data_IF_155404048963
#
_entry.id   IF_155404048963
#
_cell.length_a   1.000
_cell.length_b   1.000
_cell.length_c   1.000
_cell.angle_alpha   90.00
_cell.angle_beta   90.00
_cell.angle_gamma   90.00
#
_symmetry.space_group_name_H-M   'P 1'
#
loop_
_entity.id
_entity.type
_entity.pdbx_description
1 polymer ?
#
# COMPACT_ATOMS: atom_id res chain seq x y z
N UNK A 1 -8.13 25.20 -46.80
CA UNK A 1 -6.88 25.18 -45.55
C UNK A 1 -8.25 24.92 -44.20
N UNK A 2 -8.92 23.51 -43.68
CA UNK A 2 -9.70 23.10 -42.83
C UNK A 2 -9.50 21.88 -42.17
N UNK A 3 -8.28 21.37 -42.31
CA UNK A 3 -7.86 20.06 -42.04
C UNK A 3 -6.41 20.01 -41.06
N UNK A 4 -6.25 21.00 -40.82
CA UNK A 4 -4.97 21.24 -39.76
C UNK A 4 -5.77 22.09 -38.25
N UNK A 5 -6.80 22.53 -38.80
CA UNK A 5 -7.89 23.19 -37.53
C UNK A 5 -8.27 22.42 -36.76
N UNK A 6 -8.90 20.84 -36.75
CA UNK A 6 -9.62 19.79 -36.89
C UNK A 6 -8.44 18.82 -35.96
N UNK A 7 -7.34 18.77 -36.57
CA UNK A 7 -6.31 17.81 -36.05
C UNK A 7 -5.92 18.38 -34.67
N UNK A 8 -5.69 19.79 -34.54
CA UNK A 8 -4.87 20.33 -33.69
C UNK A 8 -5.72 19.88 -31.61
N UNK A 9 -7.45 20.00 -31.92
CA UNK A 9 -8.27 19.69 -31.18
C UNK A 9 -8.45 18.20 -30.45
N UNK A 10 -8.45 17.25 -31.38
CA UNK A 10 -8.30 15.99 -31.66
C UNK A 10 -6.55 15.37 -31.08
N UNK A 11 -5.83 15.76 -31.79
CA UNK A 11 -4.61 15.90 -31.08
C UNK A 11 -4.37 16.08 -29.55
N UNK A 12 -4.96 17.50 -29.26
CA UNK A 12 -4.82 18.01 -27.72
C UNK A 12 -5.58 16.93 -27.45
N UNK A 13 -6.98 16.38 -27.47
CA UNK A 13 -7.73 15.43 -26.66
C UNK A 13 -6.89 14.21 -26.79
N UNK A 14 -6.66 13.41 -27.44
CA UNK A 14 -5.23 12.24 -27.56
C UNK A 14 -4.28 12.51 -26.49
N UNK A 15 -3.70 13.64 -26.35
CA UNK A 15 -2.70 13.33 -25.87
C UNK A 15 -2.77 13.82 -24.30
N UNK A 16 -4.09 14.64 -23.53
CA UNK A 16 -5.10 14.61 -22.98
C UNK A 16 -5.16 13.42 -22.17
N UNK A 17 -5.69 12.76 -22.67
CA UNK A 17 -6.28 11.46 -22.79
C UNK A 17 -5.11 10.73 -22.85
N UNK A 18 -4.46 10.44 -23.47
CA UNK A 18 -2.86 9.78 -23.00
C UNK A 18 -1.90 9.87 -21.73
N UNK A 19 -1.98 11.30 -21.41
CA UNK A 19 -1.51 11.48 -20.62
C UNK A 19 -1.63 11.40 -18.86
N UNK A 20 -3.19 11.83 -19.10
CA UNK A 20 -4.30 11.55 -17.84
C UNK A 20 -4.61 9.23 -17.97
N UNK A 21 -4.41 8.75 -18.69
CA UNK A 21 -3.86 6.68 -18.62
C UNK A 21 -2.58 6.63 -18.20
N UNK A 22 -1.64 7.50 -18.41
CA UNK A 22 -0.01 7.13 -18.42
C UNK A 22 0.36 7.68 -16.77
N UNK A 23 -0.49 7.79 -15.81
CA UNK A 23 -0.38 7.98 -14.77
C UNK A 23 -0.54 7.53 -13.55
N UNK A 24 -1.23 6.32 -14.00
CA UNK A 24 -2.39 5.17 -13.51
C UNK A 24 -1.79 4.21 -13.12
N UNK A 25 -1.98 3.57 -11.99
CA UNK A 25 -1.65 2.37 -11.48
C UNK A 25 -0.89 2.05 -10.06
N UNK A 26 -1.11 1.53 -9.72
CA UNK A 26 -0.23 1.10 -8.56
C UNK A 26 0.96 1.01 -8.71
N UNK A 27 2.33 1.22 -8.09
CA UNK A 27 3.55 0.56 -8.34
C UNK A 27 3.97 -0.32 -7.72
N UNK A 28 4.84 -1.12 -7.58
CA UNK A 28 5.69 -2.27 -6.60
C UNK A 28 6.18 -1.35 -5.48
N UNK A 29 5.67 -1.93 -4.17
CA UNK A 29 6.33 -1.18 -2.78
C UNK A 29 8.04 -1.28 -3.24
N UNK A 30 8.22 0.27 -2.65
CA UNK A 30 9.62 -0.18 -2.37
C UNK A 30 10.25 -0.43 -1.05
N UNK A 31 11.52 -1.25 -1.20
CA UNK A 31 11.95 -1.89 0.09
C UNK A 31 12.73 -0.70 0.83
N UNK A 32 13.62 0.15 -0.15
CA UNK A 32 14.51 1.46 0.08
C UNK A 32 13.69 2.28 0.78
N UNK A 33 12.27 2.50 0.51
CA UNK A 33 11.45 3.80 0.83
C UNK A 33 10.90 3.34 2.36
N UNK A 34 10.55 1.93 2.33
CA UNK A 34 9.77 1.09 3.67
C UNK A 34 11.04 1.49 4.75
N UNK A 35 12.42 0.86 4.65
CA UNK A 35 14.00 1.44 4.87
C UNK A 35 14.23 2.48 5.78
N UNK A 36 13.93 3.73 4.32
CA UNK A 36 14.07 4.80 4.78
C UNK A 36 13.03 5.34 6.14
N UNK A 37 11.51 5.53 5.41
CA UNK A 37 10.53 5.59 6.61
C UNK A 37 10.81 4.80 7.58
N UNK A 38 11.17 3.65 8.01
CA UNK A 38 11.73 3.27 9.28
C UNK A 38 12.70 3.72 9.79
N UNK A 39 13.76 4.60 9.53
CA UNK A 39 14.64 4.93 10.02
C UNK A 39 14.58 6.32 10.22
N UNK A 40 13.53 6.98 9.65
CA UNK A 40 12.87 8.14 9.79
C UNK A 40 12.08 8.11 11.46
N UNK A 41 11.50 7.20 11.65
CA UNK A 41 11.09 6.46 12.71
C UNK A 41 11.97 5.55 13.65
N UNK A 42 12.41 6.30 15.48
CA UNK A 42 13.06 5.78 16.09
C UNK A 42 12.62 4.71 16.41
N UNK A 43 13.17 3.43 16.05
CA UNK A 43 13.16 2.58 16.89
C UNK A 43 13.52 2.34 18.58
N UNK A 44 12.39 1.84 19.03
CA UNK A 44 11.92 1.95 20.66
C UNK A 44 11.94 1.14 21.03
N UNK A 45 11.81 -0.48 20.41
CA UNK A 45 11.00 -1.64 21.28
C UNK A 45 12.32 -2.68 21.36
N UNK A 46 12.53 -3.66 22.36
CA UNK A 46 13.30 -4.86 21.99
C UNK A 46 12.69 -6.01 21.22
N UNK A 47 13.64 -7.19 21.21
CA UNK A 47 12.69 -8.55 20.86
C UNK A 47 12.45 -9.31 21.52
N UNK A 48 11.57 -10.10 21.33
CA UNK A 48 11.09 -11.33 22.81
C UNK A 48 10.75 -12.46 21.68
N UNK A 49 10.62 -13.58 22.47
CA UNK A 49 9.61 -14.26 22.03
C UNK A 49 8.20 -14.37 20.90
N UNK A 50 7.54 -13.70 21.35
CA UNK A 50 6.27 -13.32 20.80
C UNK A 50 6.07 -11.93 19.98
N UNK A 51 7.31 -10.82 20.33
CA UNK A 51 7.59 -10.34 19.59
C UNK A 51 8.69 -10.22 18.75
N UNK A 52 8.66 -9.96 17.57
CA UNK A 52 10.15 -9.95 16.52
C UNK A 52 10.28 -8.44 17.10
N UNK A 53 11.56 -8.99 16.25
CA UNK A 53 12.84 -7.60 15.94
C UNK A 53 12.02 -6.21 15.34
N UNK A 54 12.28 -5.35 16.06
CA UNK A 54 11.97 -3.80 14.84
C UNK A 54 13.11 -3.64 13.74
N UNK A 55 12.13 -3.75 12.87
CA UNK A 55 13.09 -3.70 11.10
C UNK A 55 11.44 -3.76 10.20
N UNK A 56 12.36 -3.36 9.19
CA UNK A 56 11.90 -4.00 7.87
C UNK A 56 12.25 -5.19 7.23
N UNK A 57 11.08 -6.17 6.78
CA UNK A 57 10.79 -7.58 6.62
C UNK A 57 11.03 -7.61 5.04
N UNK A 58 11.39 -8.52 4.32
CA UNK A 58 10.50 -8.50 2.99
C UNK A 58 10.23 -10.08 2.81
N UNK A 59 8.73 -10.04 2.32
CA UNK A 59 7.92 -10.79 1.88
C UNK A 59 8.28 -10.94 0.33
N UNK A 60 7.29 -11.84 0.24
CA UNK A 60 7.32 -12.58 -1.30
C UNK A 60 6.16 -12.99 -1.49
N UNK A 61 5.46 -12.69 -2.56
CA UNK A 61 4.11 -12.21 -2.85
C UNK A 61 3.89 -11.69 -3.80
N UNK A 62 2.44 -12.24 -4.64
CA UNK A 62 2.07 -11.68 -5.81
C UNK A 62 0.35 -12.02 -5.87
N UNK A 63 -0.13 -11.31 -6.92
CA UNK A 63 -1.48 -11.14 -6.71
C UNK A 63 -2.23 -9.20 -7.66
N UNK A 64 -3.35 -9.85 -7.92
CA UNK A 64 -3.92 -8.76 -8.72
C UNK A 64 -5.63 -8.11 -7.91
N UNK A 65 -5.67 -6.77 -7.99
CA UNK A 65 -7.02 -6.55 -7.08
C UNK A 65 -7.34 -5.71 -8.81
N UNK A 66 -8.74 -5.90 -8.73
CA UNK A 66 -9.32 -5.08 -10.20
C UNK A 66 -10.76 -4.65 -9.12
N UNK A 67 -11.07 -3.32 -9.76
CA UNK A 67 -12.52 -3.19 -9.75
C UNK A 67 -13.65 -3.76 -10.84
N UNK A 68 -14.34 -4.49 -10.38
CA UNK A 68 -15.72 -5.55 -10.95
C UNK A 68 -16.32 -4.74 -12.31
N UNK A 69 -15.90 -3.11 -12.47
CA UNK A 69 -16.96 -2.28 -13.62
C UNK A 69 -15.61 -1.24 -14.07
N UNK A 70 -14.17 -1.81 -13.75
CA UNK A 70 -13.74 -0.53 -14.38
C UNK A 70 -12.12 -1.59 -15.08
N UNK A 71 -11.89 -0.67 -15.78
CA UNK A 71 -10.21 -2.00 -16.62
C UNK A 71 -9.39 -1.76 -15.75
N UNK A 72 -9.36 -0.92 -14.29
CA UNK A 72 -8.24 -0.45 -13.52
C UNK A 72 -8.02 -1.79 -12.95
N UNK A 73 -6.93 -2.07 -12.96
CA UNK A 73 -6.56 -3.29 -12.53
C UNK A 73 -5.01 -3.29 -11.56
N UNK A 74 -4.53 -3.47 -10.10
CA UNK A 74 -3.47 -3.30 -9.76
C UNK A 74 -3.16 -5.07 -9.29
N UNK A 75 -1.70 -4.46 -9.84
CA UNK A 75 -0.47 -5.69 -9.83
C UNK A 75 0.16 -5.64 -8.07
N UNK A 76 0.74 -6.38 -7.60
CA UNK A 76 1.24 -6.43 -6.35
C UNK A 76 2.26 -7.15 -6.29
N UNK A 77 3.69 -6.88 -6.08
CA UNK A 77 4.72 -7.91 -5.89
C UNK A 77 5.68 -7.96 -6.68
N UNK A 78 6.26 -8.74 -6.98
CA UNK A 78 6.89 -9.91 -6.48
C UNK A 78 7.14 -9.72 -4.74
N UNK A 79 7.63 -8.66 -4.44
CA UNK A 79 8.48 -7.84 -3.43
C UNK A 79 7.46 -7.73 -2.61
N UNK A 80 7.14 -7.76 -1.25
CA UNK A 80 6.22 -7.34 -0.69
C UNK A 80 7.12 -6.51 0.71
N UNK A 81 7.62 -4.93 1.01
CA UNK A 81 8.13 -4.65 2.23
C UNK A 81 7.18 -4.59 3.32
N UNK A 82 7.15 -5.06 4.33
CA UNK A 82 6.93 -5.18 5.87
C UNK A 82 8.02 -4.52 6.97
N UNK A 83 6.89 -3.55 7.83
CA UNK A 83 7.20 -2.88 8.79
C UNK A 83 6.89 -3.78 10.08
N UNK A 84 7.83 -3.92 10.93
CA UNK A 84 7.73 -4.07 12.13
C UNK A 84 7.88 -3.04 13.35
N UNK A 85 6.81 -2.60 14.21
CA UNK A 85 7.29 -1.51 15.23
C UNK A 85 6.57 -2.03 16.67
N UNK A 86 7.04 -1.76 17.19
CA UNK A 86 6.84 -1.61 18.65
C UNK A 86 5.65 -0.74 19.02
N UNK A 87 4.42 -1.14 19.80
CA UNK A 87 3.71 0.00 20.04
C UNK A 87 3.79 -0.29 21.47
N UNK A 88 2.94 0.82 22.00
CA UNK A 88 3.61 0.76 23.94
C UNK A 88 2.74 -0.72 24.02
N UNK A 89 2.87 -0.96 25.68
CA UNK A 89 2.35 -2.17 26.37
C UNK A 89 2.20 -3.43 25.84
N UNK A 90 3.67 -3.76 25.50
CA UNK A 90 4.63 -4.78 24.92
C UNK A 90 4.14 -5.69 22.96
N UNK A 91 2.81 -4.08 23.04
CA UNK A 91 2.30 -4.15 21.63
C UNK A 91 3.18 -4.50 20.20
N UNK A 92 2.94 -4.72 18.99
CA UNK A 92 3.56 -4.27 18.33
C UNK A 92 2.68 -4.09 16.83
N UNK A 93 3.12 -3.93 15.79
CA UNK A 93 2.15 -3.36 14.94
C UNK A 93 2.80 -4.02 13.37
N UNK A 94 2.52 -5.04 12.44
CA UNK A 94 2.76 -5.16 11.18
C UNK A 94 2.12 -4.17 10.39
N UNK A 95 2.99 -3.81 9.42
CA UNK A 95 2.68 -3.14 8.22
C UNK A 95 2.94 -3.63 7.46
N UNK A 96 2.30 -4.24 5.91
CA UNK A 96 2.90 -5.12 5.08
C UNK A 96 2.71 -3.69 3.99
N UNK A 97 3.15 -3.62 2.91
CA UNK A 97 3.34 -2.57 2.21
C UNK A 97 3.22 -3.63 0.75
N UNK A 98 1.69 -3.57 -0.20
CA UNK A 98 1.51 -4.19 -1.47
C UNK A 98 1.93 -4.11 -2.34
N UNK A 99 1.30 -2.59 -2.53
CA UNK A 99 1.89 -1.42 -3.35
C UNK A 99 1.73 -0.15 -3.24
N UNK A 100 2.12 0.67 -3.93
CA UNK A 100 1.85 2.14 -3.69
C UNK A 100 0.48 2.75 -3.27
N UNK A 101 -0.07 1.95 -3.43
CA UNK A 101 -1.96 2.23 -3.44
C UNK A 101 -2.57 0.99 -1.96
N UNK A 102 -2.03 0.07 -1.92
CA UNK A 102 -2.23 -1.06 -0.61
C UNK A 102 -1.27 -1.10 0.25
N UNK A 103 -1.51 -0.51 1.84
CA UNK A 103 -0.68 -1.10 2.51
C UNK A 103 -1.81 -1.53 3.92
N UNK A 104 -1.35 -2.67 4.47
CA UNK A 104 -2.40 -3.28 5.86
C UNK A 104 -1.43 -3.50 7.39
N UNK A 105 -1.84 -3.03 7.96
CA UNK A 105 -1.78 -2.71 9.72
C UNK A 105 -2.29 -3.61 10.09
N UNK A 106 -1.81 -4.44 10.67
CA UNK A 106 -2.75 -5.53 12.23
C UNK A 106 -1.66 -5.12 13.51
N UNK A 107 -2.26 -5.04 14.33
CA UNK A 107 -2.08 -5.06 15.56
C UNK A 107 -2.15 -6.30 16.21
N UNK A 108 -0.72 -6.62 17.14
CA UNK A 108 -0.61 -7.90 17.97
C UNK A 108 -0.25 -7.54 19.35
N UNK A 109 -0.87 -8.42 20.05
CA UNK A 109 -0.28 -8.66 21.65
C UNK A 109 -0.21 -9.81 22.33
N UNK A 110 1.10 -9.87 22.52
CA UNK A 110 1.40 -11.12 23.21
C UNK A 110 0.30 -11.56 24.11
N UNK A 111 -0.09 -12.84 24.70
CA UNK A 111 -1.02 -13.26 25.23
C UNK A 111 -0.70 -14.96 25.67
N UNK A 112 0.07 -15.02 26.20
CA UNK A 112 0.60 -16.05 27.29
C UNK A 112 1.36 -16.72 26.05
N UNK A 113 0.86 -18.22 25.66
CA UNK A 113 2.31 -18.40 24.45
C UNK A 113 1.79 -18.38 23.01
N UNK A 114 0.73 -17.20 23.22
CA UNK A 114 0.42 -17.00 21.64
C UNK A 114 -0.10 -15.39 21.58
N UNK A 115 -1.04 -15.28 20.24
CA UNK A 115 -1.15 -13.82 19.99
C UNK A 115 -2.14 -13.43 19.35
N UNK A 116 -2.85 -12.44 20.71
CA UNK A 116 -4.00 -11.67 20.26
C UNK A 116 -4.02 -10.75 19.04
N UNK A 117 -4.99 -10.79 18.09
CA UNK A 117 -5.15 -9.63 16.89
C UNK A 117 -6.57 -8.77 17.59
N UNK A 118 -6.48 -7.78 18.01
CA UNK A 118 -7.41 -7.03 18.48
C UNK A 118 -7.99 -6.26 17.10
N UNK A 119 -7.71 -6.51 16.28
CA UNK A 119 -7.54 -5.72 14.90
C UNK A 119 -6.31 -4.76 14.16
N UNK A 120 -6.42 -4.07 12.88
CA UNK A 120 -6.10 -3.07 12.34
C UNK A 120 -6.45 -2.26 11.33
N UNK A 121 -5.67 -1.50 10.42
CA UNK A 121 -6.42 -0.68 9.48
C UNK A 121 -5.31 -1.12 8.00
N UNK A 122 -6.13 -1.02 7.09
CA UNK A 122 -6.02 -1.13 5.69
C UNK A 122 -6.53 0.24 4.80
N UNK A 123 -5.44 0.68 4.32
CA UNK A 123 -5.45 1.70 3.34
C UNK A 123 -5.82 1.39 2.12
N UNK A 124 -6.40 1.68 1.10
CA UNK A 124 -6.40 1.51 -0.48
C UNK A 124 -6.63 2.60 -1.14
N UNK A 125 -5.97 2.66 -2.18
CA UNK A 125 -6.25 3.97 -3.37
C UNK A 125 -7.18 3.29 -4.51
N UNK A 126 -7.78 3.68 -4.74
CA UNK A 126 -9.09 3.14 -6.09
C UNK A 126 -8.90 3.78 -7.00
N UNK A 127 -8.18 3.83 -8.40
CA UNK A 127 -7.79 4.75 -9.49
C UNK A 127 -9.30 4.48 -10.34
N UNK A 128 -10.47 5.79 -10.39
CA UNK A 128 -11.20 5.33 -11.28
C UNK A 128 -11.07 6.34 -12.72
N UNK A 129 -9.98 6.33 -12.83
CA UNK A 129 -9.34 7.12 -14.33
C UNK A 129 -9.72 8.89 -13.99
N UNK A 130 -10.23 9.34 -14.30
CA UNK A 130 -10.32 10.33 -14.14
C UNK A 130 -10.07 11.12 -12.68
N UNK A 131 -10.01 10.23 -11.49
CA UNK A 131 -10.12 10.93 -10.24
C UNK A 131 -9.73 9.41 -9.22
N UNK A 132 -9.11 9.75 -8.68
CA UNK A 132 -8.51 8.72 -7.20
C UNK A 132 -9.40 9.07 -5.95
N UNK A 133 -9.70 7.84 -5.25
CA UNK A 133 -10.34 8.04 -4.18
C UNK A 133 -9.70 7.09 -3.34
N UNK A 134 -8.60 8.04 -1.92
CA UNK A 134 -8.51 7.16 -0.94
C UNK A 134 -9.30 6.51 -0.10
N UNK A 135 -9.28 5.13 0.55
CA UNK A 135 -9.96 4.51 1.75
C UNK A 135 -9.03 3.93 2.54
N UNK A 136 -9.39 4.60 4.04
CA UNK A 136 -8.84 3.51 5.36
C UNK A 136 -10.17 2.75 5.99
N UNK A 137 -10.00 1.99 5.77
CA UNK A 137 -10.66 1.14 6.42
C UNK A 137 -9.97 0.38 8.00
N UNK A 138 -10.69 0.29 9.24
CA UNK A 138 -10.46 0.21 10.33
C UNK A 138 -11.02 -0.92 10.62
N UNK A 139 -10.32 -2.21 11.21
CA UNK A 139 -11.38 -3.35 11.76
C UNK A 139 -11.10 -3.75 13.28
N UNK A 140 -11.68 -4.36 14.22
CA UNK A 140 -11.89 -4.78 15.20
C UNK A 140 -12.05 -6.47 15.02
N UNK A 141 -11.56 -7.16 15.79
CA UNK A 141 -11.72 -8.74 15.67
C UNK A 141 -12.78 -8.55 17.85
N UNK A 142 -13.17 -9.23 17.76
CA UNK A 142 -14.41 -9.64 19.14
C UNK A 142 -13.87 -11.08 19.14
#
# INVERSE_FOLDING_TARGET
MAGAVVLAPVVAIGVGLAVIWGGWGAEEASLDEAVQRFRDRQASGGAGFLRPAEGVYTYCGTGDEKLSILVAGQHWGPTLPATLLASGEDCWVFSIEFSTNHTQETTYFPNGDGLDEPGGRTFQRFDFGAFAVDEVDTFTCD
#
